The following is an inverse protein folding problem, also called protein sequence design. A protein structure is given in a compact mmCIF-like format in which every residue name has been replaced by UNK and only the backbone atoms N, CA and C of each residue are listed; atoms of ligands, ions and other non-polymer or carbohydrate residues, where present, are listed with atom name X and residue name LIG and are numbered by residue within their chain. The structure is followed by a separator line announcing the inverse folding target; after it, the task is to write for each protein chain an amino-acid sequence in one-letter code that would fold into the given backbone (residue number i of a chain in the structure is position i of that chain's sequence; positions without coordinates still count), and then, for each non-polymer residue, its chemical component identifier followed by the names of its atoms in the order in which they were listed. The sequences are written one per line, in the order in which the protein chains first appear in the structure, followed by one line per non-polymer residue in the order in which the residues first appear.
data_IF_097049846641
#
_entry.id   IF_097049846641
#
_cell.length_a   1.000
_cell.length_b   1.000
_cell.length_c   1.000
_cell.angle_alpha   90.00
_cell.angle_beta   90.00
_cell.angle_gamma   90.00
#
_symmetry.space_group_name_H-M   'P 1'
#
loop_
_entity.id
_entity.type
_entity.pdbx_description
1 polymer ?
#
# COMPACT_ATOMS: atom_id res chain seq x y z
N UNK A 1 -6.43 2.57 -17.05
CA UNK A 1 -6.06 1.57 -17.53
C UNK A 1 -4.94 1.70 -17.23
N UNK A 2 -4.28 0.48 -16.06
CA UNK A 2 -2.84 0.42 -15.55
C UNK A 2 -2.07 -0.01 -16.81
N UNK A 3 -0.46 0.25 -16.93
CA UNK A 3 0.37 -0.70 -17.85
C UNK A 3 0.38 -2.32 -17.27
N UNK A 4 0.24 -2.77 -18.37
CA UNK A 4 0.32 -4.41 -18.54
C UNK A 4 1.45 -4.73 -17.04
N UNK A 5 2.43 -4.46 -17.68
CA UNK A 5 3.76 -4.41 -16.58
C UNK A 5 3.37 -4.50 -15.33
N UNK A 6 2.66 -3.15 -14.38
CA UNK A 6 2.53 -2.91 -13.25
C UNK A 6 1.40 -3.82 -13.15
N UNK A 7 0.58 -3.47 -13.78
CA UNK A 7 -0.51 -5.07 -13.37
C UNK A 7 0.24 -6.37 -13.21
N UNK A 8 1.02 -7.31 -14.00
CA UNK A 8 1.88 -8.25 -13.55
C UNK A 8 2.21 -8.45 -12.35
N UNK A 9 3.36 -7.48 -11.94
CA UNK A 9 3.88 -7.07 -10.50
C UNK A 9 3.33 -7.38 -9.21
N UNK A 10 1.96 -6.13 -9.54
CA UNK A 10 1.41 -6.34 -8.24
C UNK A 10 0.39 -7.93 -8.58
N UNK A 11 -0.33 -8.29 -9.45
CA UNK A 11 -0.46 -9.22 -9.27
C UNK A 11 0.09 -10.35 -9.10
N UNK A 12 1.73 -10.48 -8.95
CA UNK A 12 2.82 -11.29 -8.67
C UNK A 12 2.97 -11.57 -6.87
N UNK A 13 2.99 -10.18 -6.29
CA UNK A 13 3.17 -9.56 -4.81
C UNK A 13 1.71 -10.38 -3.91
N UNK A 14 0.88 -10.12 -4.73
CA UNK A 14 -0.67 -10.46 -4.16
C UNK A 14 -1.23 -11.70 -4.20
N UNK A 15 -0.80 -12.21 -5.60
CA UNK A 15 -1.44 -13.26 -5.89
C UNK A 15 -0.72 -14.99 -5.85
N UNK A 16 0.74 -14.71 -5.58
CA UNK A 16 1.63 -15.41 -5.37
C UNK A 16 1.50 -16.50 -4.18
N UNK A 17 1.53 -17.98 -3.71
CA UNK A 17 1.70 -18.42 -2.66
C UNK A 17 2.71 -18.71 -1.80
N UNK A 18 4.07 -18.03 -2.71
CA UNK A 18 5.16 -18.35 -2.42
C UNK A 18 5.24 -17.23 -1.04
N UNK A 19 5.25 -18.14 0.57
CA UNK A 19 5.92 -17.01 1.55
C UNK A 19 7.13 -16.12 1.51
N UNK A 20 7.97 -15.94 0.46
CA UNK A 20 8.88 -15.12 0.68
C UNK A 20 9.88 -15.19 -0.63
N UNK A 21 10.52 -14.34 -1.12
CA UNK A 21 11.12 -14.00 -2.31
C UNK A 21 12.99 -13.79 -2.00
N UNK A 22 13.55 -13.95 -3.14
CA UNK A 22 14.70 -13.31 -3.04
C UNK A 22 14.64 -12.16 -2.87
N UNK A 23 15.97 -11.00 -2.71
CA UNK A 23 15.82 -9.54 -2.88
C UNK A 23 16.04 -9.74 -4.01
N UNK A 24 16.57 -9.96 -5.15
CA UNK A 24 16.63 -9.44 -6.50
C UNK A 24 15.16 -9.72 -7.17
N UNK A 25 14.44 -10.41 -6.59
CA UNK A 25 13.31 -10.44 -6.89
C UNK A 25 12.19 -9.56 -6.46
N UNK A 26 12.20 -9.31 -4.98
CA UNK A 26 11.48 -8.44 -4.73
C UNK A 26 11.97 -7.37 -5.46
N UNK A 27 13.33 -6.92 -5.50
CA UNK A 27 13.35 -5.50 -6.02
C UNK A 27 12.66 -5.65 -7.49
N UNK A 28 12.61 -6.17 -8.20
CA UNK A 28 12.44 -6.13 -9.55
C UNK A 28 10.58 -6.01 -9.34
N UNK A 29 10.12 -6.66 -8.53
CA UNK A 29 8.90 -6.87 -8.11
C UNK A 29 8.39 -5.12 -7.51
N UNK A 30 8.93 -4.55 -6.51
CA UNK A 30 8.78 -3.41 -6.50
C UNK A 30 8.80 -2.32 -7.20
N UNK A 31 9.42 -2.47 -7.95
CA UNK A 31 10.52 -1.58 -9.43
C UNK A 31 10.91 -0.77 -8.52
N UNK A 32 12.02 -0.94 -7.69
CA UNK A 32 12.92 -0.40 -7.01
C UNK A 32 14.36 -0.49 -7.53
N UNK A 33 15.46 0.00 -7.82
CA UNK A 33 16.52 0.25 -8.28
C UNK A 33 17.28 -0.81 -7.07
N UNK A 34 18.40 -1.40 -7.66
CA UNK A 34 19.35 -1.94 -6.85
C UNK A 34 19.93 -1.00 -5.66
N UNK A 35 20.51 0.01 -5.73
CA UNK A 35 20.56 0.76 -4.79
C UNK A 35 19.38 1.43 -3.51
N UNK A 36 18.47 1.56 -4.05
CA UNK A 36 17.46 2.02 -3.14
C UNK A 36 16.94 0.36 -2.57
N UNK A 37 16.76 -0.59 -2.81
CA UNK A 37 17.25 -1.30 -2.45
C UNK A 37 18.08 -1.89 -0.91
N UNK A 38 19.35 -1.54 -1.22
CA UNK A 38 20.49 -1.88 -0.56
C UNK A 38 20.25 -0.50 0.83
N UNK A 39 19.80 0.63 0.16
CA UNK A 39 19.40 1.84 1.13
C UNK A 39 18.70 1.28 2.22
N UNK A 40 17.87 1.13 1.88
CA UNK A 40 16.33 0.15 2.74
C UNK A 40 16.66 -0.70 3.36
N UNK A 41 17.47 -1.76 2.76
CA UNK A 41 17.77 -2.65 3.66
C UNK A 41 18.86 -2.06 4.71
N UNK A 42 19.50 -1.09 4.58
CA UNK A 42 21.08 -0.52 5.71
C UNK A 42 19.93 0.31 6.54
N UNK A 43 19.22 1.10 6.09
CA UNK A 43 18.14 2.03 7.26
C UNK A 43 17.40 0.89 8.01
N UNK A 44 16.74 -0.11 7.52
CA UNK A 44 15.81 -1.02 8.69
C UNK A 44 14.55 -0.78 7.77
N UNK A 45 14.28 -0.02 7.24
CA UNK A 45 13.01 0.07 6.71
C UNK A 45 12.58 -1.01 6.15
N UNK A 46 13.03 -2.31 5.69
CA UNK A 46 12.65 -3.21 5.31
C UNK A 46 13.34 -4.32 6.70
N UNK A 47 11.89 -5.21 6.49
CA UNK A 47 12.15 -6.67 7.15
C UNK A 47 12.57 -7.91 6.67
N UNK A 48 13.63 -8.20 7.08
CA UNK A 48 14.26 -9.62 6.22
C UNK A 48 14.07 -10.26 7.31
N UNK A 49 13.88 -11.99 6.84
CA UNK A 49 13.84 -13.06 6.96
C UNK A 49 15.13 -13.76 6.86
N UNK A 50 15.60 -13.97 8.06
CA UNK A 50 17.46 -14.54 7.87
C UNK A 50 16.99 -15.99 8.19
N UNK A 51 17.73 -16.78 7.53
CA UNK A 51 17.57 -18.40 7.57
C UNK A 51 19.32 -18.20 7.55
N UNK A 52 20.05 -19.87 7.77
CA UNK A 52 21.41 -20.21 7.70
C UNK A 52 21.74 -20.21 6.28
N UNK A 53 20.82 -20.33 5.54
CA UNK A 53 20.83 -20.38 4.24
C UNK A 53 21.27 -18.71 3.56
N UNK A 54 20.72 -17.58 3.87
CA UNK A 54 20.50 -16.58 3.29
C UNK A 54 19.67 -15.84 4.04
N UNK A 55 19.19 -14.51 3.31
CA UNK A 55 18.59 -13.25 3.37
C UNK A 55 16.95 -13.83 2.89
N UNK A 56 15.79 -13.41 2.84
CA UNK A 56 14.53 -13.59 2.60
C UNK A 56 13.85 -12.10 2.58
N UNK A 57 12.96 -11.72 1.37
CA UNK A 57 11.78 -11.05 1.48
C UNK A 57 10.79 -11.52 1.53
N UNK A 58 9.95 -11.52 2.88
CA UNK A 58 8.80 -11.73 3.77
C UNK A 58 7.66 -11.33 2.58
N UNK A 59 6.41 -12.36 2.19
CA UNK A 59 5.59 -11.73 1.26
C UNK A 59 4.74 -10.94 1.96
N UNK A 60 4.17 -10.69 3.54
CA UNK A 60 3.91 -9.39 4.25
C UNK A 60 4.15 -8.25 3.66
N UNK A 61 5.81 -8.14 3.97
CA UNK A 61 6.76 -7.30 3.38
C UNK A 61 6.53 -6.70 2.69
N UNK A 62 6.65 -7.49 1.29
CA UNK A 62 6.14 -6.70 0.35
C UNK A 62 5.13 -6.10 -0.32
N UNK A 63 4.06 -7.14 0.35
CA UNK A 63 2.80 -5.89 0.48
C UNK A 63 2.61 -5.33 0.99
N UNK A 64 3.45 -4.68 2.16
CA UNK A 64 3.32 -3.67 2.84
C UNK A 64 4.24 -2.56 2.11
N UNK A 65 5.43 -3.14 1.48
CA UNK A 65 5.95 -2.49 0.91
C UNK A 65 5.13 -1.39 -0.74
N UNK A 66 4.01 -2.89 -1.16
CA UNK A 66 3.64 -2.38 -2.45
C UNK A 66 2.41 -1.03 -2.01
N UNK A 67 2.14 -1.09 -0.70
CA UNK A 67 1.17 -0.27 -0.59
C UNK A 67 1.71 0.80 0.15
N UNK A 68 2.63 1.11 0.77
CA UNK A 68 3.56 2.44 0.66
C UNK A 68 4.08 2.68 -0.97
N UNK A 69 3.79 2.43 -1.98
CA UNK A 69 4.51 2.85 -3.20
C UNK A 69 2.96 3.12 -4.01
N UNK A 70 2.15 2.22 -4.05
CA UNK A 70 0.97 2.45 -4.78
C UNK A 70 -0.03 2.62 -4.18
N UNK A 71 -1.23 3.66 -4.30
CA UNK A 71 -2.22 3.71 -3.78
C UNK A 71 -3.64 2.38 -3.71
N UNK A 72 -4.53 1.87 -2.70
CA UNK A 72 -5.00 0.97 -2.78
C UNK A 72 -6.49 0.76 -3.77
N UNK A 73 -6.50 2.10 -4.18
CA UNK A 73 -7.31 2.06 -5.71
C UNK A 73 -6.90 1.14 -6.97
N UNK A 74 -5.35 1.45 -7.17
CA UNK A 74 -4.48 0.67 -8.15
C UNK A 74 -4.30 -0.21 -7.69
N UNK A 75 -4.36 -0.87 -6.56
CA UNK A 75 -3.53 -2.27 -5.94
C UNK A 75 -5.40 -2.97 -6.39
N UNK A 76 -6.44 -2.41 -6.47
CA UNK A 76 -7.72 -3.28 -6.73
C UNK A 76 -7.31 -3.03 -8.40
N UNK A 77 -7.72 -2.26 -8.88
CA UNK A 77 -7.89 -2.62 -10.31
C UNK A 77 -6.81 -3.55 -10.76
N UNK A 78 -5.60 -3.64 -10.29
CA UNK A 78 -4.69 -4.77 -10.92
C UNK A 78 -5.26 -6.32 -10.47
N UNK A 79 -6.24 -6.15 -9.29
CA UNK A 79 -6.26 -7.60 -8.96
C UNK A 79 -7.60 -7.89 -9.56
N UNK A 80 -8.42 -6.89 -9.69
CA UNK A 80 -9.67 -6.98 -10.61
C UNK A 80 -10.10 -8.00 -9.47
N UNK A 81 -11.19 -9.15 -10.79
CA UNK A 81 -11.73 -9.94 -10.32
C UNK A 81 -10.89 -11.05 -8.60
N UNK A 82 -9.61 -11.33 -8.84
CA UNK A 82 -9.34 -11.44 -7.54
C UNK A 82 -9.21 -11.12 -6.20
N UNK A 83 -9.55 -9.64 -6.56
CA UNK A 83 -9.30 -8.77 -4.63
C UNK A 83 -9.96 -9.04 -3.79
N UNK A 84 -11.31 -10.08 -3.84
CA UNK A 84 -12.31 -9.84 -3.01
C UNK A 84 -11.57 -11.37 -2.55
N UNK A 85 -10.97 -12.18 -3.04
CA UNK A 85 -10.40 -13.58 -2.28
C UNK A 85 -8.71 -13.07 -1.65
N UNK A 86 -8.29 -11.77 -1.95
CA UNK A 86 -6.82 -11.35 -1.24
C UNK A 86 -7.09 -10.57 -0.34
N UNK A 87 -7.75 -8.97 -0.76
CA UNK A 87 -7.91 -8.43 0.58
C UNK A 87 -8.99 -7.97 1.03
N UNK A 88 -9.18 -8.24 2.57
CA UNK A 88 -10.09 -8.00 3.68
C UNK A 88 -10.80 -7.17 3.12
N UNK A 89 -12.70 -7.29 3.91
CA UNK A 89 -13.49 -5.77 3.06
C UNK A 89 -13.18 -4.70 3.74
N UNK A 90 -12.13 -4.95 5.26
CA UNK A 90 -12.01 -4.01 5.95
C UNK A 90 -10.99 -2.66 5.14
N UNK A 91 -10.13 -3.15 4.43
CA UNK A 91 -8.89 -2.58 3.53
C UNK A 91 -9.53 -2.15 1.66
N UNK A 92 -10.74 -2.50 1.46
CA UNK A 92 -11.01 -2.51 -0.06
C UNK A 92 -11.90 -0.67 0.06
N UNK A 93 -11.53 -0.39 -0.86
CA UNK A 93 -12.04 1.18 -1.39
C UNK A 93 -13.28 1.21 -1.52
N UNK A 94 -13.20 2.21 -1.32
CA UNK A 94 -14.95 2.72 -1.50
C UNK A 94 -15.00 4.24 -2.11
N UNK A 95 -16.03 4.55 -2.60
CA UNK A 95 -16.44 6.17 -3.21
C UNK A 95 -16.71 6.86 -2.38
N UNK A 96 -16.22 8.23 -1.64
CA UNK A 96 -17.09 8.92 -1.00
C UNK A 96 -17.21 10.32 -1.76
N UNK A 97 -18.22 10.64 -1.54
CA UNK A 97 -19.09 11.94 -2.73
C UNK A 97 -19.61 13.13 -1.22
N UNK A 98 -18.56 14.31 -1.61
CA UNK A 98 -18.88 15.40 -0.67
C UNK A 98 -19.08 16.66 -1.16
N UNK A 99 -20.16 17.51 -1.11
CA UNK A 99 -20.13 18.55 -1.37
C UNK A 99 -18.99 19.86 -0.20
N UNK A 100 -18.09 20.33 -0.76
CA UNK A 100 -17.46 20.92 0.04
C UNK A 100 -17.79 22.95 -0.10
N UNK A 101 -17.30 23.62 0.18
CA UNK A 101 -17.02 25.03 -0.27
C UNK A 101 -16.10 25.12 -0.89
N UNK A 102 -16.13 26.25 -2.00
CA UNK A 102 -14.79 25.94 -2.61
C UNK A 102 -13.51 26.07 -2.46
N UNK A 103 -13.68 27.19 -1.61
CA UNK A 103 -11.84 27.42 -0.95
C UNK A 103 -11.48 25.82 -0.13
N UNK A 104 -11.95 25.33 0.14
CA UNK A 104 -11.77 24.17 0.71
C UNK A 104 -11.43 22.92 -1.07
N UNK A 105 -12.25 23.38 -1.81
CA UNK A 105 -11.69 22.24 -3.14
C UNK A 105 -10.62 23.09 -3.55
N UNK A 106 -9.99 24.39 -3.90
CA UNK A 106 -8.77 25.02 -4.06
C UNK A 106 -7.71 24.83 -3.36
N UNK A 107 -7.65 24.48 -2.20
CA UNK A 107 -6.65 24.10 -1.03
C UNK A 107 -6.28 22.34 -1.41
N UNK A 108 -7.45 21.90 -1.47
CA UNK A 108 -7.01 20.28 -1.96
C UNK A 108 -6.12 20.42 -3.49
N UNK A 109 -6.63 21.30 -4.42
CA UNK A 109 -5.98 21.50 -5.81
C UNK A 109 -4.60 21.73 -5.41
N UNK A 110 -4.69 23.14 -4.62
CA UNK A 110 -3.00 23.37 -4.36
C UNK A 110 -1.93 22.39 -3.93
N UNK A 111 -2.67 21.61 -2.85
CA UNK A 111 -2.06 20.48 -2.35
C UNK A 111 -1.52 19.44 -3.40
N UNK A 112 -2.35 19.03 -3.84
CA UNK A 112 -2.13 17.70 -4.97
C UNK A 112 -1.18 18.52 -6.14
N UNK A 113 -1.58 20.02 -6.74
CA UNK A 113 -0.03 20.48 -7.16
C UNK A 113 1.22 20.02 -6.37
N UNK A 114 1.35 20.63 -5.35
CA UNK A 114 2.91 20.90 -4.60
C UNK A 114 3.29 19.10 -4.43
N UNK A 115 2.12 18.32 -4.11
CA UNK A 115 2.81 16.86 -3.92
C UNK A 115 2.79 16.17 -5.42
N UNK A 116 2.76 16.33 -6.59
CA UNK A 116 3.07 15.92 -8.07
C UNK A 116 1.33 14.70 -7.68
N UNK A 117 0.36 15.06 -7.22
CA UNK A 117 -0.25 14.18 -6.92
C UNK A 117 -1.97 14.47 -7.06
N UNK A 118 -3.02 13.87 -7.14
CA UNK A 118 -4.15 14.03 -7.19
C UNK A 118 -5.33 14.79 -5.82
N UNK A 119 -5.97 15.11 -6.11
CA UNK A 119 -6.83 15.32 -5.08
C UNK A 119 -7.36 14.56 -4.14
N UNK A 120 -7.97 13.33 -4.49
CA UNK A 120 -8.11 11.63 -3.86
C UNK A 120 -6.67 11.37 -3.28
N UNK A 121 -5.89 11.39 -3.98
CA UNK A 121 -4.22 10.67 -3.22
C UNK A 121 -3.83 12.18 -1.99
N UNK A 122 -4.03 13.29 -1.99
CA UNK A 122 -4.18 14.31 -0.74
C UNK A 122 -5.04 13.91 0.15
N UNK A 123 -6.48 13.49 0.03
CA UNK A 123 -7.20 13.19 1.02
C UNK A 123 -7.41 11.88 1.73
N UNK A 124 -6.81 10.96 0.92
CA UNK A 124 -6.37 9.44 1.32
C UNK A 124 -5.80 9.92 2.58
N UNK A 125 -4.53 10.81 2.28
CA UNK A 125 -3.38 10.44 3.29
C UNK A 125 -3.96 11.38 4.08
N UNK A 126 -4.68 12.48 4.23
CA UNK A 126 -4.84 13.18 5.67
C UNK A 126 -6.51 12.25 6.40
N UNK A 127 -6.57 11.30 5.48
CA UNK A 127 -7.55 10.23 6.03
C UNK A 127 -6.69 9.43 6.86
N UNK A 128 -5.64 8.92 6.63
CA UNK A 128 -4.70 7.91 6.90
C UNK A 128 -4.10 8.72 7.97
N UNK A 129 -3.73 9.90 8.35
CA UNK A 129 -3.27 10.33 9.59
C UNK A 129 -4.36 10.46 10.58
N UNK A 130 -5.63 10.93 10.35
CA UNK A 130 -6.43 10.83 11.38
C UNK A 130 -6.62 9.50 11.60
N UNK A 131 -6.88 8.29 10.77
CA UNK A 131 -6.40 6.86 11.03
C UNK A 131 -5.66 6.49 12.01
N UNK A 132 -4.40 6.82 11.91
CA UNK A 132 -3.18 7.03 12.65
C UNK A 132 -2.97 7.32 14.46
N UNK A 133 -3.74 8.63 13.83
CA UNK A 133 -3.53 9.13 15.35
C UNK A 133 -4.61 9.28 16.36
N UNK A 134 -6.11 8.92 16.12
CA UNK A 134 -6.58 7.60 16.80
C UNK A 134 -7.06 6.22 16.58
N UNK A 135 -5.99 5.79 16.69
CA UNK A 135 -6.08 4.49 16.03
C UNK A 135 -6.43 3.58 17.25
N UNK A 136 -6.14 3.47 18.60
CA UNK A 136 -6.92 2.62 19.85
C UNK A 136 -8.58 3.16 19.58
N UNK A 137 -9.02 4.55 19.63
CA UNK A 137 -10.09 4.68 19.54
C UNK A 137 -10.60 4.14 18.73
N UNK A 138 -10.48 3.53 17.41
CA UNK A 138 -10.92 3.33 16.47
C UNK A 138 -11.24 2.00 16.50
N UNK A 139 -10.06 1.61 16.94
CA UNK A 139 -10.06 0.08 16.91
C UNK A 139 -11.06 -0.91 18.00
N UNK A 140 -11.08 0.39 19.30
CA UNK A 140 -12.32 0.05 20.20
C UNK A 140 -14.02 -0.06 19.83
N UNK A 141 -14.01 0.49 18.75
CA UNK A 141 -15.24 1.04 18.32
C UNK A 141 -15.61 0.78 17.21
N UNK A 142 -14.62 0.30 15.96
CA UNK A 142 -14.90 -0.12 14.91
C UNK A 142 -14.94 -1.66 14.80
N UNK A 143 -15.54 -2.43 14.30
CA UNK A 143 -15.41 -3.41 13.98
C UNK A 143 -14.40 -4.11 12.68
N UNK A 144 -13.53 -4.54 12.63
CA UNK A 144 -12.54 -5.11 11.69
C UNK A 144 -11.84 -3.66 11.56
N UNK A 145 -12.01 -2.94 12.33
CA UNK A 145 -10.59 -1.37 12.10
C UNK A 145 -8.96 -2.23 12.30
N UNK A 146 -9.16 -2.81 13.83
CA UNK A 146 -8.02 -3.13 14.10
C UNK A 146 -7.26 -4.11 13.06
N UNK A 147 -8.03 -5.54 12.25
CA UNK A 147 -7.29 -6.39 11.59
C UNK A 147 -7.05 -5.45 10.30
N UNK A 148 -8.18 -4.15 9.94
CA UNK A 148 -7.42 -3.63 8.77
C UNK A 148 -6.26 -3.10 9.23
N UNK A 149 -6.11 -2.22 10.45
CA UNK A 149 -4.51 -1.97 10.23
C UNK A 149 -3.46 -2.75 10.72
N UNK A 150 -3.68 -4.15 11.31
CA UNK A 150 -2.70 -5.07 10.82
C UNK A 150 -2.46 -5.67 9.77
N UNK A 151 -3.61 -5.63 8.22
CA UNK A 151 -3.06 -5.97 7.60
C UNK A 151 -1.66 -5.55 6.22
N UNK A 152 -1.06 -5.87 6.09
CA UNK A 152 -0.86 -7.39 5.10
C UNK A 152 -0.43 -8.61 6.17
N UNK A 153 -0.03 -8.19 7.39
CA UNK A 153 0.59 -8.95 7.87
C UNK A 153 0.56 -8.87 9.76
#
# INVERSE_FOLDING_TARGET
MLEPDLISRIRHIFLHPRPHVSISQATALLGWSRRRMSEAIEAGEVELWATPVGKWFPRAEMMAKALEIWPMHVIEEALGDDADGILPQAIRSAELRVRLPRHHIDMLEYRAEQRETTVSGVLERELDGIASAHIEELTAALPGFAEAMAWPG
#
